data_IF_224538445026
#
_entry.id   IF_224538445026
#
_cell.length_a   1.000
_cell.length_b   1.000
_cell.length_c   1.000
_cell.angle_alpha   90.00
_cell.angle_beta   90.00
_cell.angle_gamma   90.00
#
_symmetry.space_group_name_H-M   'P 1'
#
loop_
_entity.id
_entity.type
_entity.pdbx_description
1 polymer ?
#
# COMPACT_ATOMS: atom_id res chain seq x y z
N UNK A 1 14.35 13.72 4.76
CA UNK A 1 13.34 13.53 3.63
C UNK A 1 11.71 14.31 3.48
N UNK A 2 11.44 14.57 4.90
CA UNK A 2 10.04 14.57 4.89
C UNK A 2 9.92 16.07 4.81
N UNK A 3 11.32 17.06 4.55
CA UNK A 3 10.89 18.62 4.26
C UNK A 3 10.34 19.12 3.67
N UNK A 4 10.13 18.60 2.14
CA UNK A 4 9.69 18.88 1.05
C UNK A 4 8.09 17.82 0.84
N UNK A 5 8.04 17.05 1.56
CA UNK A 5 6.70 16.25 1.23
C UNK A 5 6.91 15.03 2.45
N UNK A 6 6.10 15.00 3.41
CA UNK A 6 6.08 13.77 4.45
C UNK A 6 4.79 12.59 3.72
N UNK A 7 5.50 11.58 3.43
CA UNK A 7 4.78 10.29 2.70
C UNK A 7 3.94 9.72 4.05
N UNK A 8 4.53 9.79 5.42
CA UNK A 8 3.98 9.12 6.38
C UNK A 8 2.88 9.80 6.47
N UNK A 9 2.68 11.35 6.60
CA UNK A 9 1.38 11.95 7.00
C UNK A 9 0.59 11.74 6.04
N UNK A 10 1.16 11.58 4.70
CA UNK A 10 -0.23 11.18 3.50
C UNK A 10 -0.61 10.15 3.66
N UNK A 11 -0.27 9.26 4.14
CA UNK A 11 -0.22 7.54 4.12
C UNK A 11 -1.67 7.66 5.25
N UNK A 12 -1.27 8.17 6.46
CA UNK A 12 -2.22 8.44 7.24
C UNK A 12 -3.82 8.77 7.25
N UNK A 13 -3.28 10.05 6.57
CA UNK A 13 -4.43 11.17 6.20
C UNK A 13 -5.13 10.30 5.57
N UNK A 14 -4.72 9.42 4.25
CA UNK A 14 -5.19 8.10 3.27
C UNK A 14 -5.64 7.21 4.32
N UNK A 15 -5.69 6.32 5.09
CA UNK A 15 -6.04 5.65 5.90
C UNK A 15 -7.37 6.48 6.91
N UNK A 16 -7.24 7.44 7.64
CA UNK A 16 -8.17 7.33 8.13
C UNK A 16 -9.60 8.17 7.37
N UNK A 17 -9.61 8.73 6.13
CA UNK A 17 -10.67 8.60 4.84
C UNK A 17 -11.27 6.87 4.27
N UNK A 18 -10.90 6.21 5.31
CA UNK A 18 -11.11 4.95 4.70
C UNK A 18 -10.38 4.06 3.58
N UNK A 19 -9.36 4.68 3.15
CA UNK A 19 -8.33 4.16 2.24
C UNK A 19 -7.69 3.15 3.12
N UNK A 20 -7.31 1.75 1.50
CA UNK A 20 -7.12 0.44 2.04
C UNK A 20 -5.31 0.87 1.57
N UNK A 21 -4.20 0.50 1.90
CA UNK A 21 -2.87 0.12 1.37
C UNK A 21 -2.26 -1.16 2.14
N UNK A 22 -1.76 -1.86 0.81
CA UNK A 22 -1.06 -3.29 0.65
C UNK A 22 0.17 -2.92 0.62
N UNK A 23 0.91 -4.05 0.95
CA UNK A 23 2.46 -3.95 0.62
C UNK A 23 2.50 -5.22 -0.11
N UNK A 24 3.27 -5.75 -1.12
CA UNK A 24 3.33 -6.98 -1.96
C UNK A 24 4.59 -7.72 -1.23
N UNK A 25 4.20 -8.89 -0.51
CA UNK A 25 5.35 -9.51 0.11
C UNK A 25 6.28 -9.88 0.05
N UNK A 26 6.33 -10.46 -1.68
CA UNK A 26 7.10 -10.77 -2.38
C UNK A 26 9.04 -9.16 -2.46
N UNK A 27 8.07 -7.75 -2.88
CA UNK A 27 8.81 -6.83 -2.37
C UNK A 27 9.43 -6.45 -1.34
N UNK A 28 8.46 -6.96 0.04
CA UNK A 28 9.33 -6.37 1.19
C UNK A 28 9.91 -7.50 1.94
N UNK A 29 9.96 -8.58 1.17
CA UNK A 29 11.10 -9.72 1.65
C UNK A 29 12.40 -9.33 0.81
N UNK A 30 12.04 -9.26 -0.62
CA UNK A 30 13.43 -8.83 -1.06
C UNK A 30 13.89 -7.57 -0.61
N UNK A 31 13.12 -6.42 0.11
CA UNK A 31 13.80 -5.13 0.40
C UNK A 31 14.35 -5.37 1.82
N UNK A 32 14.15 -6.76 2.55
CA UNK A 32 14.56 -6.94 4.06
C UNK A 32 13.61 -5.77 5.05
N UNK A 33 12.37 -5.70 4.58
CA UNK A 33 11.83 -5.37 5.27
C UNK A 33 10.40 -6.25 5.91
N UNK A 34 9.98 -5.45 6.85
CA UNK A 34 8.84 -6.10 7.47
C UNK A 34 6.93 -5.20 7.29
N UNK A 35 5.93 -6.23 7.36
CA UNK A 35 4.59 -5.21 6.98
C UNK A 35 4.82 -4.17 8.27
N UNK A 36 3.59 -3.53 8.08
CA UNK A 36 3.32 -2.63 9.19
C UNK A 36 1.84 -2.82 9.18
N UNK A 37 1.28 -2.17 10.39
CA UNK A 37 -0.33 -1.88 10.36
C UNK A 37 -0.95 -1.10 9.66
N UNK A 38 0.13 -0.06 9.22
CA UNK A 38 -0.56 0.57 8.05
C UNK A 38 -0.56 0.55 6.59
N UNK A 39 0.68 -0.49 6.81
CA UNK A 39 0.96 -1.65 5.18
C UNK A 39 0.79 -3.12 5.45
N UNK A 40 -0.45 -3.62 5.57
CA UNK A 40 -0.38 -5.05 5.38
C UNK A 40 0.00 -6.04 4.46
N UNK A 41 0.95 -6.70 4.23
CA UNK A 41 1.29 -7.56 3.33
C UNK A 41 0.22 -8.25 3.06
N UNK A 42 0.14 -8.26 1.30
CA UNK A 42 -0.79 -8.59 0.34
C UNK A 42 0.17 -9.93 -0.32
N UNK A 43 -1.15 -10.37 -1.24
CA UNK A 43 -0.30 -11.85 -2.11
C UNK A 43 -0.89 -11.32 -3.43
N UNK A 44 -0.19 -11.88 -4.60
CA UNK A 44 -0.51 -12.04 -5.55
C UNK A 44 -2.43 -12.12 -6.17
N UNK A 45 -2.79 -12.95 -5.08
CA UNK A 45 -4.18 -12.90 -5.20
C UNK A 45 -5.02 -11.79 -4.76
N UNK A 46 -4.92 -11.67 -3.75
CA UNK A 46 -5.49 -10.02 -3.02
C UNK A 46 -5.60 -8.96 -4.98
N UNK A 47 -4.18 -8.80 -5.02
CA UNK A 47 -3.96 -8.12 -6.48
C UNK A 47 -5.21 -8.17 -6.82
N UNK A 48 -4.64 -9.72 -7.70
CA UNK A 48 -6.01 -9.80 -8.85
C UNK A 48 -7.24 -9.46 -8.60
N UNK A 49 -7.48 -9.71 -7.11
CA UNK A 49 -9.25 -9.56 -6.27
C UNK A 49 -9.51 -7.94 -6.60
N UNK A 50 -8.50 -7.03 -5.76
CA UNK A 50 -8.80 -6.11 -6.49
C UNK A 50 -8.85 -5.30 -8.03
N UNK A 51 -7.86 -5.67 -8.79
CA UNK A 51 -8.18 -5.38 -9.82
C UNK A 51 -9.13 -5.70 -10.49
N UNK A 52 -9.74 -6.82 -10.27
CA UNK A 52 -10.82 -7.47 -10.89
C UNK A 52 -11.84 -7.20 -10.58
N UNK A 53 -12.05 -6.70 -8.71
CA UNK A 53 -13.29 -5.55 -8.33
C UNK A 53 -12.87 -4.43 -8.79
N UNK A 54 -12.33 -3.88 -9.51
CA UNK A 54 -12.17 -2.24 -9.50
C UNK A 54 -12.62 -1.77 -10.84
N UNK A 55 -13.43 -0.88 -11.03
CA UNK A 55 -14.02 -0.29 -12.42
C UNK A 55 -12.84 0.16 -12.90
N UNK A 56 -11.67 0.88 -12.46
CA UNK A 56 -10.67 1.63 -12.82
C UNK A 56 -9.78 1.30 -12.00
N UNK A 57 -8.84 0.95 -13.05
CA UNK A 57 -7.18 1.16 -12.09
C UNK A 57 -6.19 2.54 -12.74
N UNK A 58 -5.77 2.88 -11.93
CA UNK A 58 -4.56 4.01 -12.33
C UNK A 58 -3.14 3.91 -11.48
N UNK A 59 -2.28 3.70 -12.44
CA UNK A 59 -1.29 3.14 -12.32
C UNK A 59 0.06 4.48 -12.16
N UNK A 60 1.25 4.42 -11.38
CA UNK A 60 1.89 5.54 -11.51
C UNK A 60 3.36 5.23 -11.35
#
# INVERSE_FOLDING_TARGET
STDKFNTVEQAEKFMQSGGKIYACGTCVKFREQEGSEMCPISTMKDMYEIVKESEKVITF
#
